data_IF_593956654899
#
_entry.id   IF_593956654899
#
_cell.length_a   1.000
_cell.length_b   1.000
_cell.length_c   1.000
_cell.angle_alpha   90.00
_cell.angle_beta   90.00
_cell.angle_gamma   90.00
#
_symmetry.space_group_name_H-M   'P 1'
#
loop_
_entity.id
_entity.type
_entity.pdbx_description
1 polymer ?
#
# COMPACT_ATOMS: atom_id res chain seq x y z
N UNK A 1 7.31 -0.14 9.95
CA UNK A 1 7.25 -1.79 10.46
C UNK A 1 8.83 -2.70 10.26
N UNK A 2 8.86 -3.90 10.64
CA UNK A 2 9.74 -4.53 9.84
C UNK A 2 11.27 -3.57 9.86
N UNK A 3 11.66 -3.15 10.46
CA UNK A 3 13.07 -2.96 10.40
C UNK A 3 12.92 -1.01 9.68
N UNK A 4 11.80 -0.72 9.38
CA UNK A 4 11.78 0.25 8.64
C UNK A 4 10.41 1.41 9.28
N UNK A 5 10.62 2.60 9.24
CA UNK A 5 9.87 3.66 9.52
C UNK A 5 9.60 5.08 9.19
N UNK A 6 8.51 5.79 8.82
CA UNK A 6 8.50 6.66 8.37
C UNK A 6 8.63 7.87 9.86
N UNK A 7 8.83 9.01 10.12
CA UNK A 7 8.50 9.86 10.98
C UNK A 7 8.77 11.35 10.87
N UNK A 8 7.08 12.01 10.64
CA UNK A 8 6.83 13.18 10.67
C UNK A 8 7.28 14.06 11.76
N UNK A 9 7.99 14.97 11.18
CA UNK A 9 8.36 16.50 11.73
C UNK A 9 7.52 17.33 11.87
N UNK A 10 7.80 18.76 12.11
CA UNK A 10 7.51 19.74 11.93
C UNK A 10 7.76 20.21 10.61
N UNK A 11 6.42 20.65 9.74
CA UNK A 11 6.71 21.60 8.82
C UNK A 11 6.95 21.11 7.22
N UNK A 12 5.79 19.83 7.11
CA UNK A 12 5.90 18.85 6.40
C UNK A 12 7.10 17.62 6.15
N UNK A 13 7.98 17.97 7.22
CA UNK A 13 8.89 17.19 6.98
C UNK A 13 8.97 16.07 7.53
N UNK A 14 9.31 14.68 6.34
CA UNK A 14 9.24 13.36 6.30
C UNK A 14 10.96 12.69 6.67
N UNK A 15 10.94 12.07 7.55
CA UNK A 15 12.23 10.99 7.90
C UNK A 15 11.92 9.69 7.50
N UNK A 16 12.77 8.85 7.15
CA UNK A 16 12.33 7.47 6.37
C UNK A 16 13.82 6.83 7.19
N UNK A 17 13.74 5.85 8.08
CA UNK A 17 14.68 5.06 8.25
C UNK A 17 14.61 3.72 7.94
N UNK A 18 15.92 2.87 7.79
CA UNK A 18 15.33 1.64 7.39
C UNK A 18 16.25 1.21 7.81
N UNK A 19 16.46 0.00 8.48
CA UNK A 19 17.94 -0.48 9.02
C UNK A 19 18.42 -1.61 7.92
N UNK A 20 19.52 -2.22 8.12
CA UNK A 20 20.05 -3.03 7.60
C UNK A 20 19.82 -4.92 7.96
N UNK A 21 18.47 -5.07 8.46
CA UNK A 21 18.57 -6.23 8.15
C UNK A 21 18.43 -6.85 6.98
N UNK A 22 18.81 -8.20 7.00
CA UNK A 22 18.93 -9.17 5.50
C UNK A 22 17.95 -9.35 4.74
N UNK A 23 16.70 -9.30 5.31
CA UNK A 23 14.99 -9.16 4.77
C UNK A 23 15.02 -8.27 3.68
N UNK A 24 15.28 -6.86 4.52
CA UNK A 24 15.54 -5.25 3.81
C UNK A 24 16.87 -4.72 2.68
N UNK A 25 17.19 -5.82 2.64
CA UNK A 25 18.57 -5.85 1.51
C UNK A 25 18.14 -5.98 -0.02
N UNK A 26 18.72 -5.39 -0.62
CA UNK A 26 18.50 -5.97 -2.23
C UNK A 26 17.26 -4.76 -2.78
N UNK A 27 16.24 -5.38 -3.25
CA UNK A 27 15.48 -4.73 -4.14
C UNK A 27 14.23 -4.95 -2.90
N UNK A 28 14.10 -5.45 -1.87
CA UNK A 28 13.46 -5.36 -1.14
C UNK A 28 13.61 -3.59 -0.21
N UNK A 29 14.68 -3.40 -0.24
CA UNK A 29 14.84 -2.22 0.19
C UNK A 29 14.63 -0.95 -0.90
N UNK A 30 14.31 -1.38 -2.21
CA UNK A 30 13.80 -0.68 -3.00
C UNK A 30 11.88 -0.35 -2.96
N UNK A 31 11.49 -1.42 -2.71
CA UNK A 31 10.05 -1.68 -1.82
C UNK A 31 9.66 -0.93 -0.31
N UNK A 32 10.71 -1.24 0.21
CA UNK A 32 10.83 -0.49 1.24
C UNK A 32 10.36 1.02 1.37
N UNK A 33 11.58 1.84 1.21
CA UNK A 33 11.64 3.42 0.73
C UNK A 33 10.42 3.88 -0.31
N UNK A 34 9.70 3.28 -1.49
CA UNK A 34 8.87 3.55 -1.81
C UNK A 34 7.34 2.82 -0.40
N UNK A 35 7.13 2.30 -0.21
CA UNK A 35 6.15 1.87 0.97
C UNK A 35 6.00 2.93 1.96
N UNK A 36 7.63 3.55 2.53
CA UNK A 36 7.75 4.49 3.97
C UNK A 36 7.55 5.68 3.14
N UNK A 37 7.69 6.33 2.02
CA UNK A 37 7.26 7.31 0.85
C UNK A 37 6.19 7.53 0.64
N UNK A 38 5.12 6.60 0.82
CA UNK A 38 3.63 6.41 0.50
C UNK A 38 2.93 6.53 1.70
N UNK A 39 3.39 6.41 3.06
CA UNK A 39 2.91 6.81 4.39
C UNK A 39 3.09 8.24 4.39
N UNK A 40 2.88 9.50 3.64
CA UNK A 40 3.01 10.68 3.32
C UNK A 40 1.37 10.92 2.62
N UNK A 41 1.45 10.42 1.35
CA UNK A 41 -0.01 10.37 0.56
C UNK A 41 -1.15 9.82 1.28
N UNK A 42 -0.67 8.36 1.65
CA UNK A 42 -1.89 7.35 1.89
C UNK A 42 -2.43 7.28 3.59
N UNK A 43 -1.66 8.17 4.64
CA UNK A 43 -1.66 8.28 5.90
C UNK A 43 -3.34 8.22 6.69
N UNK A 44 -3.44 7.42 7.81
CA UNK A 44 -4.91 7.05 8.03
C UNK A 44 -5.41 8.81 8.54
N UNK A 45 -4.76 9.94 8.64
CA UNK A 45 -5.62 11.03 9.18
C UNK A 45 -5.79 12.32 8.24
N UNK A 46 -4.87 11.95 6.83
CA UNK A 46 -4.63 13.10 5.88
C UNK A 46 -4.31 12.92 4.46
N UNK A 47 -4.47 11.26 4.03
CA UNK A 47 -4.02 10.77 2.92
C UNK A 47 -5.47 11.38 1.99
N UNK A 48 -5.09 10.90 0.90
CA UNK A 48 -6.06 11.38 -0.15
C UNK A 48 -6.61 9.98 0.05
N UNK A 49 -6.11 8.74 0.12
CA UNK A 49 -6.79 7.15 0.27
C UNK A 49 -7.40 7.08 1.49
N UNK A 50 -7.10 7.84 2.94
CA UNK A 50 -7.64 7.64 3.12
C UNK A 50 -8.91 8.61 3.96
N UNK A 51 -8.74 9.61 3.50
CA UNK A 51 -10.46 10.27 2.95
C UNK A 51 -11.08 9.88 1.81
N UNK A 52 -10.72 8.82 1.01
CA UNK A 52 -11.55 8.08 -0.09
C UNK A 52 -12.13 6.57 0.79
N UNK A 53 -11.65 6.11 1.66
CA UNK A 53 -11.70 5.28 2.22
C UNK A 53 -13.16 5.65 3.50
N UNK A 54 -12.55 7.00 3.91
CA UNK A 54 -13.56 7.20 5.16
C UNK A 54 -15.19 7.58 4.53
N UNK A 55 -14.87 8.36 3.06
CA UNK A 55 -15.76 9.10 2.54
C UNK A 55 -16.86 7.97 1.42
N UNK A 56 -16.29 6.60 1.25
CA UNK A 56 -17.27 5.50 0.72
C UNK A 56 -17.36 4.67 1.44
N UNK A 57 -17.13 4.40 3.08
CA UNK A 57 -17.77 3.76 3.78
C UNK A 57 -18.76 4.28 4.56
N UNK A 58 -18.43 6.07 4.15
CA UNK A 58 -19.77 6.47 5.15
C UNK A 58 -20.97 6.54 3.72
N UNK A 59 -20.56 6.62 2.83
CA UNK A 59 -21.48 6.63 1.51
C UNK A 59 -22.38 5.06 1.75
N UNK A 60 -21.64 3.74 1.76
CA UNK A 60 -21.91 2.86 1.66
C UNK A 60 -22.97 2.14 2.97
N UNK A 61 -22.58 2.74 4.16
CA UNK A 61 -23.29 3.11 5.72
C UNK A 61 -22.33 1.79 5.90
N UNK A 62 -20.90 1.52 5.79
CA UNK A 62 -20.08 0.43 6.26
C UNK A 62 -19.44 1.09 7.56
N UNK A 63 -18.50 0.32 8.54
CA UNK A 63 -17.78 0.91 9.45
C UNK A 63 -15.95 1.01 8.63
N UNK A 64 -15.58 2.07 8.79
CA UNK A 64 -13.75 2.08 7.71
C UNK A 64 -13.21 1.19 8.27
N UNK A 65 -12.75 0.60 7.26
CA UNK A 65 -12.11 -0.75 7.20
C UNK A 65 -11.12 -0.66 7.95
N UNK A 66 -10.13 -1.26 9.28
CA UNK A 66 -9.03 -1.28 10.12
C UNK A 66 -8.01 -1.32 9.21
N UNK A 67 -7.07 -0.76 9.34
CA UNK A 67 -5.66 -1.03 8.26
C UNK A 67 -5.82 -1.10 6.52
N UNK A 68 -6.83 -0.83 6.24
CA UNK A 68 -7.05 -0.93 4.69
C UNK A 68 -5.86 -0.21 4.16
N UNK A 69 -5.78 1.15 4.49
CA UNK A 69 -4.91 2.04 4.36
C UNK A 69 -3.15 1.96 3.77
N UNK A 70 -2.84 0.74 5.21
CA UNK A 70 -1.31 0.60 5.15
C UNK A 70 -1.41 -0.89 4.31
N UNK A 71 -2.41 -1.66 3.97
CA UNK A 71 -2.41 -2.99 3.22
C UNK A 71 -2.39 -2.14 2.04
N UNK A 72 -3.45 -1.09 1.67
CA UNK A 72 -3.07 -0.48 -0.06
C UNK A 72 -1.42 0.16 -0.50
N UNK A 73 -0.76 0.59 0.93
CA UNK A 73 0.47 1.03 1.17
C UNK A 73 1.47 -0.34 0.07
N UNK A 74 1.10 -1.30 1.24
CA UNK A 74 1.83 -2.64 0.72
C UNK A 74 1.86 -3.02 -0.62
N UNK A 75 0.47 -3.02 -0.93
CA UNK A 75 0.28 -3.62 -1.89
C UNK A 75 1.01 -2.69 -3.57
N UNK A 76 0.47 -1.33 -3.43
CA UNK A 76 0.96 -0.15 -4.35
C UNK A 76 2.58 -0.45 -4.53
N UNK A 77 3.41 -0.16 -3.50
CA UNK A 77 4.67 -0.20 -3.25
C UNK A 77 5.41 -1.77 -3.33
N UNK A 78 4.74 -2.82 -3.33
CA UNK A 78 4.62 -3.75 -3.90
C UNK A 78 4.70 -4.17 -5.49
N UNK A 79 3.38 -3.67 -5.93
CA UNK A 79 3.26 -4.05 -7.17
C UNK A 79 4.15 -2.68 -8.31
N UNK A 80 4.10 -1.55 -7.86
CA UNK A 80 5.21 -0.67 -8.46
C UNK A 80 6.66 -1.22 -8.74
N UNK A 81 7.55 -1.68 -7.62
CA UNK A 81 8.73 -2.56 -7.58
C UNK A 81 8.49 -3.62 -8.30
N UNK A 82 7.92 -4.30 -8.43
CA UNK A 82 7.40 -5.98 -9.36
C UNK A 82 7.77 -5.25 -10.62
N UNK A 83 6.68 -4.45 -11.13
CA UNK A 83 6.91 -4.09 -12.64
C UNK A 83 7.92 -3.23 -13.00
N UNK A 84 8.57 -2.28 -12.37
CA UNK A 84 9.63 -1.39 -12.87
C UNK A 84 10.76 -2.58 -12.98
N UNK A 85 11.12 -3.14 -12.50
CA UNK A 85 12.08 -4.28 -11.90
C UNK A 85 11.72 -5.13 -12.89
N UNK A 86 10.93 -5.57 -13.51
CA UNK A 86 10.42 -6.39 -14.88
C UNK A 86 10.94 -5.71 -16.25
N UNK A 87 11.07 -4.34 -15.96
CA UNK A 87 11.35 -3.43 -17.12
C UNK A 87 13.12 -3.75 -17.18
N UNK A 88 13.53 -4.15 -16.08
CA UNK A 88 15.05 -4.15 -16.27
C UNK A 88 15.34 -6.27 -15.85
N UNK A 89 14.26 -6.57 -16.20
CA UNK A 89 15.03 -7.98 -16.16
C UNK A 89 14.72 -8.87 -15.38
N UNK A 90 14.35 -8.64 -14.74
CA UNK A 90 13.90 -8.95 -12.46
C UNK A 90 12.40 -9.50 -12.60
N UNK A 91 12.11 -10.76 -12.85
CA UNK A 91 11.24 -11.38 -13.24
C UNK A 91 10.76 -12.07 -11.80
N UNK A 92 11.76 -12.78 -10.78
CA UNK A 92 11.64 -13.38 -9.78
C UNK A 92 11.30 -12.68 -8.56
N UNK A 93 11.28 -11.33 -8.30
CA UNK A 93 11.01 -10.34 -7.32
C UNK A 93 9.69 -10.76 -6.77
N UNK A 94 9.59 -11.05 -5.49
CA UNK A 94 8.26 -11.29 -4.69
C UNK A 94 8.09 -10.24 -3.80
N UNK A 95 7.22 -9.20 -3.97
CA UNK A 95 7.03 -8.17 -3.12
C UNK A 95 6.42 -8.75 -1.75
N UNK A 96 6.69 -8.03 -0.16
CA UNK A 96 6.63 -8.11 0.52
C UNK A 96 5.29 -8.63 1.42
N UNK A 97 4.50 -8.16 0.41
CA UNK A 97 3.02 -8.62 0.85
C UNK A 97 2.76 -9.89 0.68
N UNK A 98 3.10 -10.71 -0.37
CA UNK A 98 3.31 -12.04 -0.92
C UNK A 98 3.95 -13.12 -0.54
N UNK A 99 4.91 -12.19 0.82
CA UNK A 99 6.15 -13.57 1.30
C UNK A 99 5.17 -13.83 2.93
N UNK A 100 3.44 -13.84 2.84
CA UNK A 100 2.77 -14.49 3.39
C UNK A 100 2.06 -13.85 4.45
N UNK A 101 2.56 -12.03 4.26
CA UNK A 101 2.02 -11.37 5.11
C UNK A 101 0.39 -11.13 5.15
N UNK A 102 -0.10 -10.98 3.77
CA UNK A 102 -0.99 -10.98 3.73
C UNK A 102 -2.47 -12.10 4.29
N UNK A 103 -1.82 -13.48 4.26
CA UNK A 103 -2.37 -14.15 5.17
C UNK A 103 -2.00 -14.09 6.86
N UNK A 104 -1.31 -13.45 7.28
CA UNK A 104 -1.34 -13.32 8.66
C UNK A 104 -1.89 -11.68 9.22
N UNK A 105 -1.59 -10.79 8.36
CA UNK A 105 -2.30 -9.44 8.80
C UNK A 105 -3.56 -9.05 8.06
N UNK A 106 -3.68 -9.49 7.12
CA UNK A 106 -4.86 -8.77 5.90
C UNK A 106 -5.34 -9.96 5.35
N UNK A 107 -5.59 -11.32 5.41
CA UNK A 107 -6.35 -12.63 4.78
C UNK A 107 -7.72 -11.87 4.11
N UNK A 108 -8.12 -11.09 4.17
CA UNK A 108 -9.37 -10.35 3.31
C UNK A 108 -8.72 -9.43 2.21
N UNK A 109 -8.16 -8.98 2.23
CA UNK A 109 -7.84 -7.56 1.38
C UNK A 109 -6.86 -7.91 0.12
N UNK A 110 -6.46 -8.94 0.42
CA UNK A 110 -5.54 -9.23 -1.19
C UNK A 110 -6.11 -9.33 -2.50
N UNK A 111 -7.57 -10.09 -1.97
CA UNK A 111 -8.58 -10.19 -3.42
C UNK A 111 -9.20 -9.22 -3.80
N UNK A 112 -9.72 -8.25 -3.17
CA UNK A 112 -10.31 -6.69 -3.24
C UNK A 112 -9.05 -6.18 -4.03
N UNK A 113 -7.93 -5.77 -3.52
CA UNK A 113 -6.48 -5.05 -4.01
C UNK A 113 -6.61 -5.60 -5.13
N UNK A 114 -6.26 -6.77 -5.60
CA UNK A 114 -6.02 -7.59 -6.78
C UNK A 114 -6.93 -7.34 -7.52
N UNK A 115 -8.50 -7.17 -7.22
CA UNK A 115 -9.38 -6.92 -8.54
C UNK A 115 -9.91 -5.05 -8.76
N UNK A 116 -9.75 -4.88 -7.90
CA UNK A 116 -10.41 -3.33 -7.59
C UNK A 116 -9.10 -1.49 -7.45
N UNK A 117 -8.50 -2.47 -7.06
CA UNK A 117 -7.16 -1.66 -6.71
C UNK A 117 -6.42 -1.62 -7.72
N UNK A 118 -5.72 -2.78 -8.05
CA UNK A 118 -4.94 -3.10 -9.46
C UNK A 118 -5.67 -1.99 -10.68
N UNK A 119 -6.55 -2.00 -11.27
CA UNK A 119 -7.05 -1.39 -12.70
C UNK A 119 -6.59 0.11 -11.73
N UNK A 120 -6.83 1.11 -10.78
CA UNK A 120 -6.63 2.14 -10.67
C UNK A 120 -5.02 2.37 -10.48
N UNK A 121 -4.13 1.85 -9.84
CA UNK A 121 -2.78 1.45 -10.24
C UNK A 121 -2.47 1.53 -12.14
N UNK A 122 -3.23 0.94 -12.90
CA UNK A 122 -2.88 0.64 -14.61
C UNK A 122 -3.55 2.19 -14.81
N UNK A 123 -3.94 2.89 -14.34
CA UNK A 123 -5.11 3.97 -14.58
C UNK A 123 -6.49 3.73 -15.58
N UNK A 124 -7.17 2.17 -15.12
CA UNK A 124 -7.72 1.75 -15.91
C UNK A 124 -9.46 2.60 -14.94
N UNK A 125 -8.74 3.00 -13.88
CA UNK A 125 -10.66 3.29 -13.26
C UNK A 125 -9.69 4.60 -12.46
N UNK A 126 -10.59 5.22 -11.81
CA UNK A 126 -10.34 6.78 -11.11
C UNK A 126 -10.19 5.85 -9.45
N UNK A 127 -9.48 7.07 -8.57
CA UNK A 127 -9.78 6.58 -7.57
C UNK A 127 -11.19 6.19 -6.52
N UNK A 128 -12.25 7.06 -6.76
CA UNK A 128 -13.24 7.03 -6.38
C UNK A 128 -14.06 5.88 -6.74
N UNK A 129 -14.00 5.38 -8.00
CA UNK A 129 -14.58 4.06 -8.36
C UNK A 129 -13.69 2.90 -8.09
N UNK A 130 -12.41 2.89 -7.63
CA UNK A 130 -11.56 1.50 -7.29
C UNK A 130 -11.91 1.50 -5.89
N UNK A 131 -12.32 2.80 -4.82
CA UNK A 131 -12.37 2.46 -3.57
C UNK A 131 -13.85 2.25 -3.16
N UNK A 132 -14.65 2.84 -3.97
CA UNK A 132 -16.01 2.01 -3.45
C UNK A 132 -16.05 0.93 -4.20
N UNK A 133 -15.40 -0.07 -4.75
CA UNK A 133 -15.62 -1.40 -5.19
C UNK A 133 -14.69 -2.27 -4.42
N UNK A 134 -13.85 -1.59 -3.42
CA UNK A 134 -12.98 -2.19 -2.91
C UNK A 134 -14.39 -2.33 -1.59
N UNK A 135 -14.17 -0.69 -0.97
CA UNK A 135 -15.59 -0.99 0.34
C UNK A 135 -16.42 -2.17 -0.05
N UNK A 136 -16.98 -1.89 -0.87
CA UNK A 136 -18.38 -3.17 -1.46
C UNK A 136 -17.94 -4.29 -1.09
N UNK A 137 -16.87 -4.46 -1.37
CA UNK A 137 -16.29 -5.97 -1.22
C UNK A 137 -15.91 -6.31 -0.55
N UNK A 138 -15.82 -5.78 0.71
CA UNK A 138 -15.63 -5.78 2.20
C UNK A 138 -16.62 -5.83 3.55
#
# INVERSE_FOLDING_TARGET
WAGAYTTFGDGQRVHITIDTDPANQGFASLELLFHESSHWMVSPRNGAVARAIARESEAQNKPVPKDLWHAIIFYTAGEFTRKDLSEYRVTDYTPYAYRGLWARAWPNLQKPLELYWQPYLEGKVDLDKAMANIINAL
#
